data_IF_451419937258
#
_entry.id   IF_451419937258
#
_cell.length_a   1.000
_cell.length_b   1.000
_cell.length_c   1.000
_cell.angle_alpha   90.00
_cell.angle_beta   90.00
_cell.angle_gamma   90.00
#
_symmetry.space_group_name_H-M   'P 1'
#
loop_
_entity.id
_entity.type
_entity.pdbx_description
1 polymer ?
#
# COMPACT_ATOMS: atom_id res chain seq x y z
N UNK A 1 -5.01 -15.47 4.33
CA UNK A 1 -4.89 -14.56 3.11
C UNK A 1 -4.26 -14.11 2.89
N UNK A 2 -4.07 -13.88 1.40
CA UNK A 2 -2.34 -13.75 0.53
C UNK A 2 -2.71 -11.89 0.29
N UNK A 3 -3.33 -11.64 0.07
CA UNK A 3 -3.17 -10.14 0.45
C UNK A 3 -4.29 -9.03 0.69
N UNK A 4 -3.94 -7.75 0.80
CA UNK A 4 -4.77 -6.98 1.62
C UNK A 4 -6.41 -6.72 0.99
N UNK A 5 -7.01 -6.42 1.20
CA UNK A 5 -8.45 -5.78 0.78
C UNK A 5 -8.61 -4.72 0.79
N UNK A 6 -9.35 -4.30 -0.15
CA UNK A 6 -10.25 -3.08 -0.61
C UNK A 6 -11.90 -3.20 -1.03
N UNK A 7 -12.50 -3.06 0.55
CA UNK A 7 -14.36 -3.33 -0.08
C UNK A 7 -14.84 -1.84 0.41
N UNK A 8 -15.95 -1.54 -0.40
CA UNK A 8 -16.84 -1.09 0.13
C UNK A 8 -18.05 -1.56 1.45
N UNK A 9 -18.23 -0.51 1.86
CA UNK A 9 -18.85 -0.60 3.49
C UNK A 9 -20.26 -1.24 2.64
N UNK A 10 -20.70 -2.70 3.15
CA UNK A 10 -21.98 -3.17 2.89
C UNK A 10 -21.31 -4.47 2.22
N UNK A 11 -20.14 -4.10 1.54
CA UNK A 11 -19.99 -5.89 0.99
C UNK A 11 -19.76 -7.17 1.92
N UNK A 12 -19.70 -7.94 1.17
CA UNK A 12 -19.64 -9.29 1.78
C UNK A 12 -18.30 -9.37 1.84
N UNK A 13 -17.64 -10.21 2.83
CA UNK A 13 -15.88 -10.14 2.79
C UNK A 13 -15.97 -11.52 3.22
N UNK A 14 -15.20 -12.79 2.97
CA UNK A 14 -14.26 -13.83 3.19
C UNK A 14 -12.85 -13.98 3.14
N UNK A 15 -12.18 -14.09 4.25
CA UNK A 15 -10.68 -14.34 4.39
C UNK A 15 -10.60 -15.46 5.54
N UNK A 16 -9.97 -16.37 4.00
CA UNK A 16 -9.26 -17.91 4.55
C UNK A 16 -8.14 -17.60 4.52
N UNK A 17 -7.15 -18.52 5.48
CA UNK A 17 -6.10 -18.56 5.87
C UNK A 17 -5.61 -20.09 6.25
N UNK A 18 -5.16 -20.78 5.77
CA UNK A 18 -4.57 -22.01 5.95
C UNK A 18 -3.04 -22.37 6.71
N UNK A 19 -3.16 -23.19 7.54
CA UNK A 19 -2.16 -23.57 8.55
C UNK A 19 -1.69 -25.01 8.35
N UNK A 20 -0.75 -25.21 7.34
CA UNK A 20 0.26 -26.47 7.29
C UNK A 20 0.83 -27.04 8.79
N UNK A 21 0.51 -28.50 9.42
CA UNK A 21 1.14 -29.36 10.36
C UNK A 21 1.80 -30.63 10.02
N UNK A 22 2.80 -30.85 10.81
CA UNK A 22 3.63 -31.83 10.47
C UNK A 22 2.55 -33.48 10.88
N UNK A 23 2.02 -33.08 11.59
CA UNK A 23 0.89 -34.11 12.62
C UNK A 23 -0.18 -33.59 12.86
N UNK A 24 -1.48 -34.90 11.94
CA UNK A 24 -2.70 -34.90 12.35
C UNK A 24 -2.97 -34.94 14.23
N UNK A 25 -1.89 -35.69 14.92
CA UNK A 25 -2.43 -36.09 15.96
C UNK A 25 -2.07 -34.79 17.30
N UNK A 26 -1.43 -33.49 16.98
CA UNK A 26 -1.06 -32.69 17.71
C UNK A 26 -2.34 -32.18 18.29
N UNK A 27 -1.78 -31.28 19.12
CA UNK A 27 -3.27 -30.25 19.53
C UNK A 27 -2.20 -28.86 19.03
N UNK A 28 -3.23 -27.98 18.46
CA UNK A 28 -2.58 -27.01 17.58
C UNK A 28 -3.70 -25.85 18.29
N UNK A 29 -2.98 -24.71 18.03
CA UNK A 29 -3.79 -23.48 17.98
C UNK A 29 -3.46 -22.65 17.10
N UNK A 30 -5.27 -22.51 16.30
CA UNK A 30 -5.51 -21.66 14.70
C UNK A 30 -6.42 -21.02 15.30
N UNK A 31 -6.18 -19.42 15.55
CA UNK A 31 -6.94 -18.50 15.36
C UNK A 31 -6.86 -17.18 14.73
N UNK A 32 -7.82 -16.07 14.35
CA UNK A 32 -7.63 -15.20 14.32
C UNK A 32 -7.08 -13.70 14.92
N UNK A 33 -6.91 -12.79 15.00
CA UNK A 33 -6.22 -11.70 15.89
C UNK A 33 -6.70 -10.44 15.02
N UNK A 34 -7.85 -9.82 16.21
CA UNK A 34 -8.01 -8.36 15.59
C UNK A 34 -8.36 -7.26 16.78
N UNK A 35 -8.00 -6.20 17.06
CA UNK A 35 -7.50 -5.47 17.55
C UNK A 35 -9.34 -5.14 18.70
N UNK A 36 -10.52 -5.05 17.76
CA UNK A 36 -11.48 -5.17 17.90
C UNK A 36 -12.72 -6.47 17.63
N UNK A 37 -11.58 -7.70 17.73
CA UNK A 37 -12.45 -8.73 17.72
C UNK A 37 -13.63 -9.29 18.09
N UNK A 38 -13.37 -9.09 19.32
CA UNK A 38 -14.92 -8.66 20.34
C UNK A 38 -16.16 -8.88 20.19
N UNK A 39 -15.95 -7.45 19.37
CA UNK A 39 -17.13 -6.43 19.11
C UNK A 39 -17.39 -6.71 17.69
N UNK A 40 -16.66 -7.53 17.14
CA UNK A 40 -16.54 -7.40 15.46
C UNK A 40 -18.24 -8.58 14.86
N UNK A 41 -19.32 -8.40 14.41
CA UNK A 41 -19.97 -9.51 14.09
C UNK A 41 -19.85 -10.11 13.04
N UNK A 42 -18.63 -10.65 12.99
CA UNK A 42 -18.05 -12.20 12.42
C UNK A 42 -18.50 -13.39 12.71
N UNK A 43 -18.95 -14.05 11.56
CA UNK A 43 -18.91 -15.51 11.62
C UNK A 43 -16.87 -16.36 11.63
N UNK A 44 -16.66 -17.02 12.31
CA UNK A 44 -15.57 -17.43 12.11
C UNK A 44 -15.58 -19.32 12.26
N UNK A 45 -15.23 -19.83 11.38
CA UNK A 45 -15.06 -20.85 11.35
C UNK A 45 -13.79 -22.40 11.05
N UNK A 46 -14.04 -22.90 11.10
CA UNK A 46 -12.38 -23.42 11.44
C UNK A 46 -12.93 -24.81 11.02
N UNK A 47 -12.21 -25.51 10.11
CA UNK A 47 -11.73 -27.19 9.44
C UNK A 47 -11.01 -27.41 10.80
N UNK A 48 -11.84 -29.21 10.85
CA UNK A 48 -10.70 -30.01 11.54
C UNK A 48 -9.56 -30.07 10.70
N UNK A 49 -8.34 -30.82 11.29
CA UNK A 49 -7.39 -30.83 10.30
C UNK A 49 -7.83 -32.09 9.58
N UNK A 50 -6.85 -32.15 8.07
CA UNK A 50 -7.27 -33.00 6.73
C UNK A 50 -5.84 -33.88 7.53
N UNK A 51 -6.42 -34.87 6.84
CA UNK A 51 -5.19 -36.04 6.38
C UNK A 51 -3.77 -35.85 5.98
N UNK A 52 -3.76 -34.28 5.73
CA UNK A 52 -2.77 -34.27 4.89
C UNK A 52 -2.08 -33.19 5.37
N UNK A 53 -2.72 -32.85 6.59
CA UNK A 53 -1.91 -32.01 7.53
C UNK A 53 -2.31 -30.85 7.49
N UNK A 54 -3.56 -30.41 7.42
CA UNK A 54 -3.92 -29.05 6.27
C UNK A 54 -5.17 -28.74 7.78
N UNK A 55 -4.92 -27.46 7.88
CA UNK A 55 -5.88 -27.10 8.74
C UNK A 55 -6.34 -25.56 8.34
N UNK A 56 -7.77 -25.45 8.18
CA UNK A 56 -8.64 -24.47 7.82
C UNK A 56 -8.99 -23.44 8.40
N UNK A 57 -8.49 -22.10 8.41
CA UNK A 57 -9.85 -20.84 9.38
C UNK A 57 -10.07 -19.86 8.62
N UNK A 58 -11.33 -19.63 8.39
CA UNK A 58 -12.14 -18.67 7.83
C UNK A 58 -12.90 -17.40 8.34
N UNK A 59 -12.70 -16.47 8.30
CA UNK A 59 -13.82 -15.23 8.74
C UNK A 59 -14.56 -15.07 7.60
N UNK A 60 -16.51 -15.00 7.89
CA UNK A 60 -17.11 -14.39 6.83
C UNK A 60 -17.36 -13.38 7.89
N UNK A 61 -17.76 -12.29 6.71
CA UNK A 61 -18.06 -10.74 7.43
C UNK A 61 -19.46 -10.48 5.91
N UNK A 62 -21.03 -10.66 6.42
CA UNK A 62 -22.10 -10.87 5.74
C UNK A 62 -22.25 -9.30 5.13
N UNK A 63 -21.73 -8.42 6.09
CA UNK A 63 -21.58 -7.02 5.92
C UNK A 63 -20.66 -6.39 6.51
N UNK A 64 -19.74 -5.75 5.79
CA UNK A 64 -18.72 -5.16 6.43
C UNK A 64 -18.97 -3.68 6.22
N UNK A 65 -18.25 -3.11 7.35
CA UNK A 65 -18.32 -1.76 7.76
C UNK A 65 -17.08 -1.46 8.66
N UNK A 66 -16.99 0.02 8.94
CA UNK A 66 -15.71 0.47 9.53
C UNK A 66 -15.18 0.16 10.36
N UNK A 67 -15.57 -0.72 11.21
CA UNK A 67 -15.50 -1.19 12.36
C UNK A 67 -14.76 -2.39 12.16
N UNK A 68 -14.43 -3.00 11.13
CA UNK A 68 -13.77 -4.41 10.68
C UNK A 68 -12.73 -3.57 10.17
N UNK A 69 -12.59 -2.55 9.70
CA UNK A 69 -11.09 -1.80 8.76
C UNK A 69 -9.68 -2.42 10.31
N UNK A 70 -8.88 -2.71 9.45
CA UNK A 70 -7.29 -3.04 10.07
C UNK A 70 -7.06 -4.33 9.88
N UNK A 71 -5.95 -4.66 10.27
CA UNK A 71 -4.92 -5.73 10.33
C UNK A 71 -5.71 -7.07 11.18
N UNK A 72 -5.69 -7.58 10.47
CA UNK A 72 -6.39 -9.40 10.64
C UNK A 72 -5.50 -10.23 10.32
N UNK A 73 -4.91 -10.82 11.46
CA UNK A 73 -3.65 -11.82 11.59
C UNK A 73 -4.01 -12.91 12.14
N UNK A 74 -4.30 -13.72 11.00
CA UNK A 74 -3.71 -15.22 11.37
C UNK A 74 -2.98 -16.07 12.21
N UNK A 75 -3.30 -16.13 13.36
CA UNK A 75 -2.20 -17.18 14.00
C UNK A 75 -2.38 -18.72 14.31
N UNK A 76 -1.48 -19.09 13.98
CA UNK A 76 -1.26 -20.43 14.26
C UNK A 76 0.29 -20.91 15.20
N UNK A 77 0.14 -21.76 16.26
CA UNK A 77 1.62 -22.45 16.74
C UNK A 77 1.72 -24.09 16.11
N UNK A 78 2.78 -23.90 15.70
CA UNK A 78 3.40 -25.34 15.46
C UNK A 78 3.49 -26.47 16.47
N UNK A 79 4.07 -27.61 16.13
CA UNK A 79 4.09 -28.38 17.24
C UNK A 79 5.21 -28.43 17.93
N UNK A 80 6.42 -26.98 17.62
CA UNK A 80 7.37 -26.91 18.21
C UNK A 80 7.44 -26.03 18.27
N UNK A 81 6.10 -25.24 19.29
CA UNK A 81 5.80 -24.12 19.43
C UNK A 81 5.68 -22.65 18.65
N UNK A 82 6.36 -22.78 17.93
CA UNK A 82 7.10 -21.91 16.94
C UNK A 82 5.31 -21.30 16.55
N UNK A 83 5.04 -19.72 16.87
CA UNK A 83 4.46 -18.95 16.12
C UNK A 83 4.46 -18.91 14.94
N UNK A 84 2.87 -18.61 14.30
CA UNK A 84 3.32 -18.20 12.73
C UNK A 84 2.00 -16.88 12.38
N UNK A 85 2.50 -16.08 12.12
CA UNK A 85 1.58 -14.66 11.69
C UNK A 85 1.41 -14.53 10.06
N UNK A 86 0.49 -14.80 9.36
CA UNK A 86 -0.36 -14.00 8.26
C UNK A 86 -1.34 -12.79 8.89
N UNK A 87 -1.08 -11.75 8.44
CA UNK A 87 -1.43 -10.66 8.31
C UNK A 87 -1.85 -9.49 7.26
N UNK A 88 -3.35 -10.06 6.87
CA UNK A 88 -3.64 -9.04 6.31
C UNK A 88 -4.36 -7.01 6.51
N UNK A 89 -4.32 -6.20 5.63
CA UNK A 89 -4.78 -5.16 5.97
C UNK A 89 -6.73 -5.35 5.33
N UNK A 90 -7.33 -4.88 6.16
CA UNK A 90 -8.84 -4.82 5.20
C UNK A 90 -9.13 -3.24 5.15
N UNK A 91 -9.33 -2.53 4.27
CA UNK A 91 -9.63 -1.02 3.92
C UNK A 91 -10.71 -1.27 3.73
N UNK A 92 -11.98 -0.52 4.51
CA UNK A 92 -13.25 -0.08 3.81
C UNK A 92 -13.62 0.90 3.72
N UNK A 93 -14.39 1.27 2.55
CA UNK A 93 -14.44 2.20 1.40
C UNK A 93 -16.53 3.05 1.59
N UNK A 94 -16.37 3.91 2.39
CA UNK A 94 -17.86 4.65 2.70
C UNK A 94 -17.99 5.98 2.01
N UNK A 95 -19.20 6.58 2.47
CA UNK A 95 -19.20 7.83 1.70
C UNK A 95 -18.81 8.64 2.97
N UNK A 96 -18.16 8.14 3.94
CA UNK A 96 -17.94 8.97 4.92
C UNK A 96 -15.74 8.75 4.79
N UNK A 97 -16.05 7.97 3.72
CA UNK A 97 -14.58 8.41 3.20
C UNK A 97 -13.82 9.27 2.70
N UNK A 98 -12.66 9.71 3.10
CA UNK A 98 -11.87 11.16 2.80
C UNK A 98 -11.09 10.73 1.53
N UNK A 99 -11.16 11.91 0.86
CA UNK A 99 -9.92 11.36 -0.60
C UNK A 99 -9.61 13.34 -0.84
N UNK A 100 -8.55 13.32 -0.84
CA UNK A 100 -8.02 14.36 -1.82
C UNK A 100 -8.53 14.22 -3.65
N UNK A 101 -9.37 15.37 -3.60
CA UNK A 101 -9.74 15.71 -5.19
C UNK A 101 -9.14 15.09 -6.19
N UNK A 102 -9.37 14.92 -7.23
CA UNK A 102 -9.08 15.36 -8.32
C UNK A 102 -8.09 16.54 -9.12
N UNK A 103 -7.10 16.44 -9.26
CA UNK A 103 -6.81 17.93 -9.55
C UNK A 103 -5.22 18.23 -10.50
N UNK A 104 -4.70 19.56 -10.79
CA UNK A 104 -3.70 19.21 -11.40
C UNK A 104 -2.56 20.30 -10.99
N UNK A 105 -1.23 20.28 -11.78
CA UNK A 105 0.26 21.45 -11.31
C UNK A 105 0.58 21.47 -12.51
N UNK A 106 0.96 22.96 -12.89
CA UNK A 106 1.33 23.50 -13.32
C UNK A 106 2.88 23.80 -13.47
N UNK A 107 3.88 23.28 -13.61
CA UNK A 107 5.36 24.20 -13.25
C UNK A 107 6.29 24.18 -14.52
N UNK A 108 7.78 24.21 -14.23
CA UNK A 108 8.66 24.26 -15.49
C UNK A 108 8.80 23.25 -15.49
N UNK A 109 8.54 22.37 -15.45
CA UNK A 109 8.84 20.76 -15.29
C UNK A 109 7.63 19.88 -16.01
N UNK A 110 6.52 20.83 -15.95
CA UNK A 110 5.26 19.44 -16.65
C UNK A 110 3.69 20.03 -16.34
N UNK A 111 3.00 19.84 -16.39
CA UNK A 111 1.57 19.61 -16.31
C UNK A 111 1.08 17.93 -15.86
N UNK A 112 0.88 17.72 -14.56
CA UNK A 112 0.31 16.92 -13.49
C UNK A 112 -0.48 17.13 -12.85
N UNK A 113 -1.56 15.81 -13.92
CA UNK A 113 -3.01 15.40 -13.34
C UNK A 113 -2.93 14.62 -12.37
N UNK A 114 -3.32 14.33 -11.12
CA UNK A 114 -3.57 13.84 -10.02
C UNK A 114 -4.71 13.22 -9.60
N UNK A 115 -4.53 12.07 -9.75
CA UNK A 115 -6.17 11.13 -9.66
C UNK A 115 -6.65 11.46 -8.14
N UNK A 116 -7.96 11.35 -7.79
CA UNK A 116 -8.50 11.08 -6.39
C UNK A 116 -7.73 10.11 -5.57
N UNK A 117 -7.30 10.37 -4.45
CA UNK A 117 -6.26 9.70 -3.83
C UNK A 117 -7.08 9.44 -2.33
N UNK A 118 -6.65 8.43 -1.60
CA UNK A 118 -7.19 8.69 -0.15
C UNK A 118 -6.52 9.64 0.56
N UNK A 119 -6.83 9.70 2.11
CA UNK A 119 -6.06 10.36 3.11
C UNK A 119 -4.63 9.54 3.32
N UNK A 120 -3.59 10.17 3.21
CA UNK A 120 -2.48 9.67 3.59
C UNK A 120 -1.85 8.49 2.97
N UNK A 121 -1.68 8.83 1.48
CA UNK A 121 -1.40 8.52 0.69
C UNK A 121 -0.91 9.21 -0.30
N UNK A 122 0.45 8.73 -0.84
CA UNK A 122 1.28 9.17 -2.01
C UNK A 122 0.98 9.17 -3.65
N UNK A 123 0.69 9.77 -4.18
CA UNK A 123 0.25 9.78 -5.58
C UNK A 123 1.60 10.02 -6.38
N UNK A 124 1.86 8.77 -7.47
CA UNK A 124 3.11 8.72 -8.35
C UNK A 124 2.17 9.07 -9.50
N UNK A 125 2.80 10.01 -10.69
CA UNK A 125 2.85 9.58 -11.60
C UNK A 125 4.35 10.12 -12.48
N UNK A 126 3.99 9.56 -13.61
CA UNK A 126 5.34 9.67 -14.72
C UNK A 126 5.65 10.74 -15.12
N UNK A 127 7.07 11.35 -15.36
CA UNK A 127 7.72 12.53 -15.70
C UNK A 127 6.89 13.44 -17.09
N UNK A 128 6.19 14.35 -17.32
CA UNK A 128 6.21 14.61 -18.95
C UNK A 128 7.29 15.21 -19.78
N UNK A 129 8.59 15.12 -19.13
CA UNK A 129 9.93 14.64 -19.85
C UNK A 129 10.86 14.52 -18.41
N UNK A 130 11.82 13.13 -19.28
CA UNK A 130 12.63 12.35 -18.43
C UNK A 130 12.28 10.84 -18.14
N UNK A 131 13.04 10.07 -17.38
CA UNK A 131 12.45 8.95 -17.08
C UNK A 131 12.01 9.04 -15.88
N UNK A 132 12.23 9.66 -14.80
CA UNK A 132 11.76 10.06 -13.25
C UNK A 132 9.71 9.75 -13.18
N UNK A 133 10.29 10.45 -11.58
CA UNK A 133 8.40 10.33 -11.33
C UNK A 133 8.54 11.69 -10.39
N UNK A 134 6.69 11.99 -10.59
CA UNK A 134 6.58 13.03 -9.78
C UNK A 134 5.73 12.10 -8.74
N UNK A 135 5.55 13.26 -7.60
CA UNK A 135 4.82 12.51 -6.59
C UNK A 135 4.05 13.64 -5.48
N UNK A 136 3.11 13.64 -4.92
CA UNK A 136 2.17 14.63 -4.24
C UNK A 136 1.39 13.67 -3.26
N UNK A 137 1.74 14.08 -1.98
CA UNK A 137 1.06 13.48 -1.18
C UNK A 137 -0.47 14.58 -0.55
N UNK A 138 -1.03 13.10 -0.36
CA UNK A 138 -2.64 13.35 0.27
C UNK A 138 -2.82 13.55 2.01
N UNK A 139 -3.16 15.17 2.27
CA UNK A 139 -2.54 14.56 3.91
C UNK A 139 -4.39 14.34 4.37
N UNK A 140 -3.87 14.21 5.88
CA UNK A 140 -5.21 13.64 6.49
C UNK A 140 -6.43 14.58 6.80
N UNK A 141 -6.54 16.03 6.14
CA UNK A 141 -7.51 16.96 6.10
C UNK A 141 -8.21 16.70 4.54
N UNK A 142 -7.60 15.37 3.70
CA UNK A 142 -8.19 15.52 2.38
C UNK A 142 -7.45 17.39 1.51
N UNK A 143 -6.89 17.51 1.57
CA UNK A 143 -5.72 18.42 0.79
C UNK A 143 -4.74 17.96 0.40
N UNK A 144 -4.50 18.45 -0.49
CA UNK A 144 -3.00 17.44 -1.43
C UNK A 144 -2.72 18.78 -1.00
N UNK A 145 -0.73 18.24 -0.83
CA UNK A 145 0.40 19.09 -0.48
C UNK A 145 0.96 19.59 -1.39
N UNK A 146 2.61 20.19 -1.63
CA UNK A 146 3.04 20.59 -2.69
C UNK A 146 3.26 19.34 -3.58
N UNK A 147 3.01 19.59 -4.87
CA UNK A 147 3.82 18.45 -5.70
C UNK A 147 5.47 18.57 -5.99
N UNK A 148 5.90 16.96 -6.03
CA UNK A 148 7.44 17.16 -6.10
C UNK A 148 7.69 16.68 -7.15
N UNK A 149 8.49 17.42 -8.02
CA UNK A 149 8.77 17.35 -9.68
C UNK A 149 10.25 16.76 -9.44
N UNK A 150 11.12 16.90 -8.23
CA UNK A 150 12.35 17.05 -8.58
C UNK A 150 13.47 16.23 -9.07
N UNK A 151 12.71 14.75 -9.29
CA UNK A 151 13.63 14.08 -10.81
C UNK A 151 12.87 14.27 -12.01
N UNK A 152 11.82 14.27 -12.61
CA UNK A 152 11.60 15.72 -13.57
C UNK A 152 13.05 16.57 -14.74
N UNK A 153 12.47 16.32 -15.64
CA UNK A 153 13.88 17.39 -16.25
C UNK A 153 12.69 18.55 -16.80
N UNK A 154 13.19 19.94 -16.81
CA UNK A 154 12.48 20.68 -17.58
C UNK A 154 11.87 20.58 -18.52
N UNK A 155 10.73 21.51 -19.27
CA UNK A 155 10.05 21.01 -20.59
C UNK A 155 10.94 21.92 -21.60
N UNK A 156 11.09 23.06 -21.20
CA UNK A 156 12.10 23.97 -21.63
C UNK A 156 13.83 23.28 -22.47
N UNK A 157 13.98 23.47 -23.32
CA UNK A 157 15.21 22.73 -24.29
C UNK A 157 16.37 24.10 -23.57
N UNK A 158 16.01 25.19 -23.96
CA UNK A 158 16.65 25.65 -23.00
C UNK A 158 17.31 26.42 -21.99
N UNK A 159 16.01 25.57 -20.60
CA UNK A 159 16.85 25.59 -19.23
C UNK A 159 17.05 24.53 -19.06
N UNK A 160 16.81 22.86 -19.77
CA UNK A 160 17.82 21.64 -19.73
C UNK A 160 19.08 22.58 -19.79
N UNK A 161 19.40 22.86 -21.14
CA UNK A 161 20.67 23.80 -21.69
C UNK A 161 21.54 24.62 -20.23
N UNK A 162 20.64 25.05 -19.65
CA UNK A 162 21.48 26.03 -18.61
C UNK A 162 21.31 24.96 -17.25
N UNK A 163 20.54 24.21 -16.80
CA UNK A 163 20.74 23.65 -15.75
C UNK A 163 22.14 22.65 -16.09
N UNK A 164 22.45 21.86 -17.32
CA UNK A 164 23.32 20.99 -17.59
C UNK A 164 24.59 22.07 -17.23
N UNK A 165 24.81 23.30 -17.76
CA UNK A 165 25.79 24.28 -17.81
C UNK A 165 25.99 24.77 -16.06
N UNK A 166 25.18 24.40 -15.52
CA UNK A 166 24.97 25.30 -13.88
C UNK A 166 25.55 23.86 -12.74
N UNK A 167 25.28 22.67 -13.62
CA UNK A 167 25.55 21.47 -12.38
C UNK A 167 27.06 21.05 -13.67
N UNK A 168 27.72 21.09 -14.37
CA UNK A 168 29.07 21.18 -14.88
C UNK A 168 29.93 21.58 -13.62
N UNK A 169 30.62 20.88 -13.04
CA UNK A 169 32.23 21.00 -12.40
C UNK A 169 33.12 22.08 -13.17
N UNK A 170 33.37 23.36 -13.13
CA UNK A 170 34.47 23.64 -13.99
C UNK A 170 35.62 23.03 -13.97
N UNK A 171 36.03 22.34 -12.69
CA UNK A 171 37.57 21.70 -12.77
C UNK A 171 37.79 20.86 -13.96
N UNK A 172 36.36 20.07 -14.92
CA UNK A 172 36.66 19.03 -15.50
C UNK A 172 36.90 20.01 -17.61
N UNK A 173 36.15 21.10 -16.94
CA UNK A 173 35.99 21.56 -18.45
C UNK A 173 37.71 22.46 -18.50
N UNK A 174 38.02 22.61 -17.25
CA UNK A 174 39.30 23.60 -17.70
C UNK A 174 40.65 22.67 -18.03
N UNK A 175 39.96 21.56 -17.53
CA UNK A 175 41.58 20.44 -17.88
C UNK A 175 41.42 19.92 -19.62
N UNK A 176 40.29 19.69 -20.26
CA UNK A 176 40.08 19.70 -21.38
C UNK A 176 39.84 20.56 -22.10
N UNK A 177 39.99 21.54 -22.10
CA UNK A 177 40.30 22.95 -22.47
C UNK A 177 42.17 23.11 -23.71
N UNK A 178 42.56 22.78 -21.84
CA UNK A 178 44.08 23.12 -21.76
C UNK A 178 44.84 22.07 -22.22
N UNK A 179 44.09 21.11 -22.44
CA UNK A 179 44.83 19.85 -23.45
C UNK A 179 44.33 19.34 -24.82
N UNK A 180 43.56 20.55 -25.49
CA UNK A 180 43.30 20.58 -26.52
C UNK A 180 44.12 21.43 -27.81
#
# INVERSE_FOLDING_TARGET
>A
PSHDQVVFEGDTLILNCNAPFASVMAKYELKWLHPMLEICDVNITNTDMQEEGLAETTIYFPNITNHHMGNWTCMYSDQNHIRHNYTVQVLVLSNQTKYCPSNHTIDNKGLYSWPQLLINHTATVPCRSGDGLAYRSCNINAIWGPANTTECSYISNITKLLQQFALLNVSLVQYSALNA
#
